data_IF_712780009571
#
_entry.id   IF_712780009571
#
_cell.length_a   1.000
_cell.length_b   1.000
_cell.length_c   1.000
_cell.angle_alpha   90.00
_cell.angle_beta   90.00
_cell.angle_gamma   90.00
#
_symmetry.space_group_name_H-M   'P 1'
#
loop_
_entity.id
_entity.type
_entity.pdbx_description
1 polymer ?
#
# COMPACT_ATOMS: atom_id res chain seq x y z
N UNK A 1 -35.65 -24.31 25.38
CA UNK A 1 -34.04 -24.88 24.55
C UNK A 1 -32.83 -24.05 24.77
N UNK A 2 -31.71 -24.73 25.22
CA UNK A 2 -30.57 -24.69 25.27
C UNK A 2 -29.94 -24.04 23.60
N UNK A 3 -29.81 -22.48 23.83
CA UNK A 3 -29.45 -21.90 22.44
C UNK A 3 -27.82 -22.56 22.77
N UNK A 4 -27.31 -23.16 22.08
CA UNK A 4 -25.75 -23.61 22.03
C UNK A 4 -25.13 -22.44 21.48
N UNK A 5 -24.86 -20.76 22.20
CA UNK A 5 -23.59 -20.13 21.68
C UNK A 5 -22.46 -20.80 20.75
N UNK A 6 -22.45 -21.06 19.97
CA UNK A 6 -20.92 -21.47 19.30
C UNK A 6 -19.96 -20.55 19.22
N UNK A 7 -18.58 -20.86 18.98
CA UNK A 7 -17.52 -19.73 19.29
C UNK A 7 -17.92 -18.76 18.43
N UNK A 8 -18.50 -18.74 17.14
CA UNK A 8 -19.04 -18.03 16.29
C UNK A 8 -19.62 -16.51 16.51
N UNK A 9 -20.99 -17.08 17.18
CA UNK A 9 -21.69 -16.62 18.61
C UNK A 9 -21.16 -15.68 19.46
N UNK A 10 -19.84 -16.32 20.12
CA UNK A 10 -19.11 -15.59 20.96
C UNK A 10 -18.70 -14.23 20.67
N UNK A 11 -17.41 -14.56 19.72
CA UNK A 11 -16.66 -13.80 18.41
C UNK A 11 -18.00 -12.29 18.04
N UNK A 12 -18.96 -12.91 17.20
CA UNK A 12 -19.73 -11.64 17.16
C UNK A 12 -20.26 -10.51 18.34
N UNK A 13 -20.28 -11.29 19.14
CA UNK A 13 -20.79 -10.37 20.82
C UNK A 13 -19.66 -9.71 21.40
N UNK A 14 -18.35 -10.12 21.41
CA UNK A 14 -17.37 -9.67 21.75
C UNK A 14 -17.25 -8.45 20.63
N UNK A 15 -16.57 -8.66 19.18
CA UNK A 15 -17.00 -7.60 18.27
C UNK A 15 -17.74 -6.08 18.15
N UNK A 16 -19.19 -6.75 19.16
CA UNK A 16 -20.13 -5.27 18.83
C UNK A 16 -19.93 -4.66 20.32
N UNK A 17 -19.50 -5.73 21.29
CA UNK A 17 -19.11 -4.64 22.64
C UNK A 17 -17.61 -3.89 22.92
N UNK A 18 -16.90 -4.10 21.88
CA UNK A 18 -15.54 -3.46 21.55
C UNK A 18 -15.98 -2.14 20.49
N UNK A 19 -16.62 -2.64 19.88
CA UNK A 19 -17.36 -1.44 18.84
C UNK A 19 -17.49 -0.61 19.19
N UNK A 20 -19.09 -0.93 19.99
CA UNK A 20 -19.53 0.01 20.90
C UNK A 20 -19.04 0.96 21.83
N UNK A 21 -18.15 0.07 22.78
CA UNK A 21 -17.21 0.76 23.80
C UNK A 21 -16.65 1.99 22.81
N UNK A 22 -15.47 2.00 21.34
CA UNK A 22 -14.99 2.93 20.80
C UNK A 22 -15.99 3.55 20.00
N UNK A 23 -17.69 3.90 20.38
CA UNK A 23 -18.15 4.92 19.52
C UNK A 23 -18.58 6.07 20.85
N UNK A 24 -17.88 5.61 22.30
CA UNK A 24 -17.72 6.75 23.21
C UNK A 24 -16.43 6.47 24.23
N UNK A 25 -15.20 6.58 23.38
CA UNK A 25 -13.90 5.87 23.69
C UNK A 25 -13.38 6.31 25.21
N UNK A 26 -12.69 5.00 26.12
CA UNK A 26 -12.26 5.91 27.19
C UNK A 26 -11.30 6.98 27.29
N UNK A 27 -11.34 7.85 28.51
CA UNK A 27 -10.64 9.02 28.11
C UNK A 27 -9.06 8.95 28.57
N UNK A 28 -9.06 7.22 29.10
CA UNK A 28 -7.34 7.13 30.07
C UNK A 28 -6.67 6.48 28.50
N UNK A 29 -5.94 6.58 27.92
CA UNK A 29 -4.77 6.79 27.01
C UNK A 29 -4.57 5.28 26.81
N UNK A 30 -4.27 4.21 28.18
CA UNK A 30 -4.07 3.19 28.50
C UNK A 30 -5.15 2.00 28.18
N UNK A 31 -6.92 2.96 28.54
CA UNK A 31 -7.58 1.78 28.54
C UNK A 31 -8.13 1.86 27.11
N UNK A 32 -7.91 2.91 26.44
CA UNK A 32 -8.29 2.72 25.00
C UNK A 32 -7.40 2.12 24.03
N UNK A 33 -6.14 2.01 24.30
CA UNK A 33 -5.24 0.98 24.03
C UNK A 33 -5.59 -0.11 24.14
N UNK A 34 -5.36 -0.64 25.42
CA UNK A 34 -6.27 -2.04 25.76
C UNK A 34 -7.70 -2.84 25.37
N UNK A 35 -8.72 -1.26 24.45
CA UNK A 35 -9.91 -1.62 23.97
C UNK A 35 -9.33 -1.56 22.27
N UNK A 36 -8.50 -0.82 22.11
CA UNK A 36 -7.74 -0.98 20.56
C UNK A 36 -7.44 -2.31 20.26
N UNK A 37 -6.05 -3.06 20.97
CA UNK A 37 -5.85 -4.16 21.26
C UNK A 37 -6.67 -5.33 21.01
N UNK A 38 -7.52 -5.25 22.01
CA UNK A 38 -8.76 -6.29 21.97
C UNK A 38 -9.52 -6.13 21.04
N UNK A 39 -9.61 -5.28 20.30
CA UNK A 39 -10.32 -5.19 18.77
C UNK A 39 -9.51 -5.88 17.68
N UNK A 40 -8.19 -4.93 17.85
CA UNK A 40 -7.55 -5.75 16.55
C UNK A 40 -7.22 -7.81 16.96
N UNK A 41 -6.83 -7.62 18.36
CA UNK A 41 -7.14 -9.68 18.10
C UNK A 41 -8.40 -10.16 17.46
N UNK A 42 -9.32 -9.55 18.15
CA UNK A 42 -10.56 -10.15 17.38
C UNK A 42 -11.14 -9.94 16.06
N UNK A 43 -10.42 -8.69 15.66
CA UNK A 43 -10.40 -8.61 13.88
C UNK A 43 -9.51 -9.73 13.32
N UNK A 44 -8.52 -9.63 13.84
CA UNK A 44 -7.57 -11.14 13.40
C UNK A 44 -8.16 -12.51 13.24
N UNK A 45 -9.15 -12.43 13.71
CA UNK A 45 -10.13 -13.78 13.83
C UNK A 45 -11.13 -14.38 12.84
N UNK A 46 -11.05 -13.12 12.38
CA UNK A 46 -12.22 -12.70 11.28
C UNK A 46 -11.71 -13.15 9.77
N UNK A 47 -12.79 -14.09 8.86
CA UNK A 47 -12.20 -14.29 7.28
C UNK A 47 -12.64 -13.16 6.81
N UNK A 48 -11.88 -13.40 5.51
CA UNK A 48 -12.79 -12.66 4.22
C UNK A 48 -14.33 -13.07 3.83
N UNK A 49 -15.18 -12.01 3.04
CA UNK A 49 -16.49 -12.20 3.16
C UNK A 49 -17.08 -12.96 4.12
N UNK A 50 -17.38 -12.25 5.48
CA UNK A 50 -17.79 -12.40 6.21
C UNK A 50 -19.50 -12.55 6.32
N UNK A 51 -20.23 -13.72 7.45
CA UNK A 51 -21.61 -13.70 7.21
C UNK A 51 -21.85 -12.44 7.34
N UNK A 52 -23.77 -12.25 7.30
CA UNK A 52 -24.33 -11.01 7.30
C UNK A 52 -24.43 -11.03 8.75
N UNK A 53 -24.46 -11.30 9.70
CA UNK A 53 -24.36 -11.20 11.27
C UNK A 53 -23.11 -10.87 12.12
N UNK A 54 -21.94 -11.29 11.27
CA UNK A 54 -20.90 -11.09 11.43
C UNK A 54 -20.32 -9.15 10.96
N UNK A 55 -20.80 -9.08 9.64
CA UNK A 55 -20.96 -7.77 9.03
C UNK A 55 -21.64 -6.66 10.08
N UNK A 56 -22.83 -7.05 10.47
CA UNK A 56 -23.73 -6.57 11.04
C UNK A 56 -23.04 -6.20 12.84
N UNK A 57 -22.10 -7.19 12.89
CA UNK A 57 -21.50 -6.96 14.30
C UNK A 57 -20.29 -6.08 14.47
N UNK A 58 -19.50 -6.01 13.08
CA UNK A 58 -18.47 -5.03 12.80
C UNK A 58 -18.75 -3.85 12.88
N UNK A 59 -20.21 -3.42 12.78
CA UNK A 59 -20.44 -1.86 11.86
C UNK A 59 -20.31 -0.78 13.07
N UNK A 60 -20.40 -1.22 14.23
CA UNK A 60 -19.67 0.17 15.14
C UNK A 60 -18.41 0.04 15.25
N UNK A 61 -17.08 -0.80 15.23
CA UNK A 61 -16.11 -0.66 15.13
C UNK A 61 -15.84 0.20 13.69
N UNK A 62 -16.10 -0.15 12.51
CA UNK A 62 -15.77 0.78 11.19
C UNK A 62 -16.20 2.22 11.69
N UNK A 63 -17.66 2.09 11.96
CA UNK A 63 -17.88 3.57 12.39
C UNK A 63 -17.11 4.50 13.37
N UNK A 64 -16.68 3.92 14.07
CA UNK A 64 -15.91 4.48 15.24
C UNK A 64 -14.53 4.71 15.06
N UNK A 65 -14.07 3.59 14.21
CA UNK A 65 -12.39 4.05 13.87
C UNK A 65 -11.80 5.04 12.87
N UNK A 66 -13.17 5.29 12.41
CA UNK A 66 -12.81 6.63 11.48
C UNK A 66 -13.30 8.41 11.96
N UNK A 67 -14.10 8.38 13.55
CA UNK A 67 -14.09 9.30 14.00
C UNK A 67 -12.70 9.86 14.43
N UNK A 68 -12.92 11.26 14.24
CA UNK A 68 -11.88 12.25 13.75
C UNK A 68 -11.35 12.32 15.19
N UNK A 69 -11.76 12.07 16.46
CA UNK A 69 -11.16 12.12 17.82
C UNK A 69 -10.23 10.34 18.15
N UNK A 70 -10.53 9.26 17.29
CA UNK A 70 -9.56 8.66 17.30
C UNK A 70 -8.71 8.56 15.73
N UNK A 71 -8.84 8.82 14.67
CA UNK A 71 -8.06 8.86 13.48
C UNK A 71 -7.22 9.71 13.69
N UNK A 72 -7.55 11.10 14.19
CA UNK A 72 -6.03 12.03 14.56
C UNK A 72 -6.18 12.03 16.10
N UNK A 73 -5.58 11.54 16.68
CA UNK A 73 -5.87 11.21 18.42
C UNK A 73 -4.93 12.05 19.19
N UNK A 74 -3.86 13.10 18.48
CA UNK A 74 -2.79 13.07 18.82
C UNK A 74 -1.55 11.87 19.19
N UNK A 75 -2.39 11.32 20.71
CA UNK A 75 -0.74 10.33 20.74
C UNK A 75 -0.61 9.17 19.97
N UNK A 76 0.73 8.81 19.41
CA UNK A 76 1.39 8.12 18.17
C UNK A 76 1.05 6.69 18.63
N UNK A 77 0.83 5.92 19.55
CA UNK A 77 0.28 4.58 20.28
C UNK A 77 -0.95 4.35 19.65
N UNK A 78 -1.87 5.47 20.16
CA UNK A 78 -3.35 5.49 19.72
C UNK A 78 -3.57 5.37 18.35
N UNK A 79 -2.54 6.27 17.77
CA UNK A 79 -3.09 6.06 16.00
C UNK A 79 -2.35 5.18 15.48
N UNK A 80 -1.39 4.78 15.55
CA UNK A 80 -0.79 3.43 14.88
C UNK A 80 -2.08 2.34 15.29
N UNK A 81 -2.48 1.99 16.67
CA UNK A 81 -3.24 1.31 16.71
C UNK A 81 -4.97 1.35 16.11
N UNK A 82 -5.43 2.69 15.63
CA UNK A 82 -6.31 2.46 15.25
C UNK A 82 -6.56 2.22 13.45
N UNK A 83 -4.74 2.64 13.09
CA UNK A 83 -4.91 2.20 11.76
C UNK A 83 -4.84 1.48 11.25
N UNK A 84 -3.91 0.23 12.64
CA UNK A 84 -3.96 -1.26 12.45
C UNK A 84 -4.81 -1.89 12.29
N UNK A 85 -5.85 -1.49 13.53
CA UNK A 85 -7.72 -1.59 13.25
C UNK A 85 -8.48 -1.88 11.97
N UNK A 86 -8.19 -0.64 11.14
CA UNK A 86 -8.62 0.08 9.82
C UNK A 86 -7.74 -1.19 8.90
N UNK A 87 -6.08 -1.48 8.91
CA UNK A 87 -6.19 -2.31 8.12
C UNK A 87 -6.41 -3.52 8.10
N UNK A 88 -6.85 -4.22 9.50
CA UNK A 88 -7.98 -5.70 9.57
C UNK A 88 -9.39 -5.21 9.08
N UNK A 89 -9.58 -4.16 9.69
CA UNK A 89 -11.63 -4.08 8.71
C UNK A 89 -11.23 -4.24 6.95
N UNK A 90 -10.19 -3.40 6.77
CA UNK A 90 -10.17 -3.41 5.39
C UNK A 90 -9.52 -4.96 4.46
N UNK A 91 -8.63 -5.91 5.44
CA UNK A 91 -8.28 -7.02 4.79
C UNK A 91 -9.82 -7.85 5.17
N UNK A 92 -10.78 -8.07 5.65
CA UNK A 92 -12.12 -8.63 6.13
C UNK A 92 -12.82 -8.48 4.48
N UNK A 93 -13.08 -6.98 4.82
CA UNK A 93 -14.16 -6.43 3.63
C UNK A 93 -13.64 -6.54 2.27
N UNK A 94 -12.06 -6.69 1.91
CA UNK A 94 -11.68 -7.13 0.49
C UNK A 94 -12.36 -8.34 -0.36
N UNK A 95 -12.49 -7.77 -1.61
CA UNK A 95 -11.79 -6.97 -2.06
C UNK A 95 -11.91 -5.43 -1.88
N UNK A 96 -13.50 -4.88 -1.57
CA UNK A 96 -14.47 -3.61 -1.14
C UNK A 96 -13.91 -3.14 -0.26
N UNK A 97 -13.18 -2.13 -0.09
CA UNK A 97 -12.43 -1.43 1.41
C UNK A 97 -14.16 -0.90 2.61
N UNK A 98 -14.26 -0.98 3.57
CA UNK A 98 -15.50 -0.55 3.86
C UNK A 98 -15.61 1.13 3.90
N UNK A 99 -15.36 1.94 3.31
CA UNK A 99 -15.09 3.49 3.66
C UNK A 99 -14.62 4.09 1.99
N UNK A 100 -15.06 5.30 2.35
CA UNK A 100 -15.28 5.79 0.80
C UNK A 100 -13.81 6.66 0.09
N UNK A 101 -13.90 6.62 -0.71
CA UNK A 101 -12.64 7.09 -1.50
C UNK A 101 -11.72 7.76 -0.48
N UNK A 102 -13.00 9.05 -0.49
CA UNK A 102 -11.81 10.37 0.49
C UNK A 102 -11.49 9.60 2.26
N UNK A 103 -12.07 8.83 2.59
CA UNK A 103 -11.92 8.50 3.82
C UNK A 103 -10.09 7.18 3.36
N UNK A 104 -10.26 6.97 2.85
CA UNK A 104 -9.38 5.43 2.13
C UNK A 104 -8.20 6.43 1.66
N UNK A 105 -8.21 7.59 1.26
CA UNK A 105 -6.91 8.51 0.87
C UNK A 105 -6.34 9.20 2.42
N UNK A 106 -7.37 9.23 3.07
CA UNK A 106 -6.70 9.68 4.92
C UNK A 106 -6.14 8.80 5.43
N UNK A 107 -7.05 7.35 5.23
CA UNK A 107 -6.22 6.27 5.77
C UNK A 107 -5.38 5.50 5.97
N UNK A 108 -4.95 6.17 4.06
CA UNK A 108 -3.53 5.82 3.46
C UNK A 108 -2.41 6.63 3.94
N UNK A 109 -2.44 7.50 4.12
CA UNK A 109 -1.57 8.71 4.37
C UNK A 109 -1.35 8.44 6.20
N UNK A 110 -2.50 7.89 7.02
CA UNK A 110 -2.11 7.42 8.00
C UNK A 110 -1.74 5.90 7.94
N UNK A 111 -1.67 5.11 7.36
CA UNK A 111 -0.77 3.71 6.98
C UNK A 111 0.48 4.38 6.42
N UNK A 112 0.64 4.99 5.63
CA UNK A 112 2.42 5.45 5.43
C UNK A 112 2.99 6.07 6.69
N UNK A 113 2.30 6.93 7.55
CA UNK A 113 2.71 7.12 8.88
C UNK A 113 3.37 6.28 9.68
N UNK A 114 1.96 5.06 10.07
CA UNK A 114 2.11 3.92 10.89
C UNK A 114 3.54 3.06 10.44
N UNK A 115 3.72 3.05 9.08
CA UNK A 115 4.82 2.14 8.45
C UNK A 115 5.85 3.08 8.99
N UNK A 116 6.23 4.25 9.69
CA UNK A 116 7.76 4.86 9.68
C UNK A 116 8.27 4.24 10.99
N UNK A 117 7.52 3.86 11.75
CA UNK A 117 7.79 2.85 13.02
C UNK A 117 8.64 1.77 12.73
N UNK A 118 8.65 1.53 11.42
CA UNK A 118 9.63 0.40 11.12
C UNK A 118 10.91 0.52 11.46
N UNK A 119 11.15 1.96 11.67
CA UNK A 119 12.25 2.64 11.74
C UNK A 119 13.08 2.39 13.40
N UNK A 120 12.17 2.20 14.03
CA UNK A 120 12.63 1.73 15.80
C UNK A 120 12.68 0.27 16.04
N UNK A 121 12.90 -0.75 14.83
CA UNK A 121 13.08 -2.16 15.34
C UNK A 121 12.53 -3.01 16.49
N UNK A 122 11.32 -2.11 17.28
CA UNK A 122 11.55 -3.05 18.66
C UNK A 122 9.59 -1.73 18.64
N UNK A 123 9.09 -2.19 20.42
CA UNK A 123 8.23 -1.53 20.66
C UNK A 123 6.84 -1.77 19.79
N UNK A 124 5.50 -1.27 20.48
CA UNK A 124 4.28 -1.51 20.17
C UNK A 124 3.81 -0.52 18.53
N UNK A 125 4.31 0.29 18.07
CA UNK A 125 3.76 0.71 17.20
C UNK A 125 4.81 -0.07 16.02
N UNK A 126 6.22 -0.43 16.68
CA UNK A 126 6.52 -0.95 15.40
C UNK A 126 6.12 -2.76 15.13
N UNK A 127 5.45 -3.11 16.32
CA UNK A 127 4.93 -4.59 16.08
C UNK A 127 4.26 -3.93 14.99
N UNK A 128 2.85 -3.05 15.19
CA UNK A 128 1.56 -2.91 14.64
C UNK A 128 2.40 -2.94 12.85
N UNK A 129 3.16 -1.77 13.07
CA UNK A 129 3.66 -1.56 11.41
C UNK A 129 4.03 -2.39 10.86
N UNK A 130 4.78 -3.38 11.43
CA UNK A 130 4.99 -4.80 10.55
C UNK A 130 3.90 -5.44 10.07
N UNK A 131 3.30 -5.56 11.20
CA UNK A 131 1.35 -6.22 10.55
C UNK A 131 0.47 -5.51 9.78
N UNK A 132 0.60 -4.67 9.95
CA UNK A 132 0.03 -3.26 8.77
C UNK A 132 0.58 -3.44 7.36
N UNK A 133 2.34 -3.91 7.26
CA UNK A 133 3.00 -4.11 6.10
C UNK A 133 2.39 -6.01 5.49
N UNK A 134 2.63 -6.69 6.66
CA UNK A 134 1.99 -8.52 5.79
C UNK A 134 0.77 -7.70 5.23
N UNK A 135 -0.57 -7.28 6.33
CA UNK A 135 -1.64 -7.54 5.31
C UNK A 135 -1.64 -6.22 4.31
N UNK A 136 -0.97 -5.05 4.52
CA UNK A 136 -1.21 -4.55 2.90
C UNK A 136 -0.72 -4.92 1.56
N UNK A 137 0.19 -5.96 1.79
CA UNK A 137 0.86 -7.02 0.77
C UNK A 137 -0.18 -8.11 0.68
N UNK A 138 -0.72 -8.66 1.40
CA UNK A 138 -1.37 -10.01 1.44
C UNK A 138 -3.07 -9.09 0.54
N UNK A 139 -3.61 -8.60 0.94
CA UNK A 139 -4.96 -7.79 0.48
C UNK A 139 -4.54 -6.73 -1.15
N UNK A 140 -3.30 -6.48 -0.79
CA UNK A 140 -2.79 -5.56 -2.20
C UNK A 140 -3.30 -4.79 -2.22
N UNK A 141 -3.71 -3.72 -0.98
CA UNK A 141 -4.61 -2.67 -0.84
C UNK A 141 -3.50 -1.22 -1.42
N UNK A 142 -2.31 -1.39 -2.18
CA UNK A 142 -1.90 -0.78 -3.02
C UNK A 142 -2.10 -0.49 -4.32
N UNK A 143 -2.89 -1.76 -4.93
CA UNK A 143 -3.76 -1.38 -5.87
C UNK A 143 -5.11 -0.49 -5.86
N UNK A 144 -5.36 -0.36 -4.47
CA UNK A 144 -6.42 1.00 -4.15
C UNK A 144 -5.90 2.05 -4.40
N UNK A 145 -4.52 1.91 -3.85
CA UNK A 145 -3.87 3.02 -3.64
C UNK A 145 -3.80 3.54 -5.19
N UNK A 146 -3.38 3.11 -5.88
CA UNK A 146 -3.43 3.62 -7.64
C UNK A 146 -4.63 3.83 -8.06
N UNK A 147 -5.82 3.01 -7.96
CA UNK A 147 -7.09 3.58 -8.57
C UNK A 147 -7.55 4.68 -7.49
N UNK A 148 -7.47 5.26 -6.93
CA UNK A 148 -7.82 6.56 -6.20
C UNK A 148 -6.66 7.54 -6.83
N UNK A 149 -5.81 7.06 -7.22
CA UNK A 149 -5.09 8.09 -7.37
C UNK A 149 -4.40 8.58 -7.13
N UNK A 150 -3.72 8.13 -5.43
CA UNK A 150 -2.24 8.57 -4.27
C UNK A 150 -1.03 8.32 -5.12
N UNK A 151 -0.35 8.83 -5.97
CA UNK A 151 0.88 8.71 -7.02
C UNK A 151 1.80 9.20 -5.99
N UNK A 152 1.46 10.57 -5.69
CA UNK A 152 2.42 10.91 -4.46
C UNK A 152 2.52 10.23 -2.98
N UNK A 153 1.84 9.52 -3.18
CA UNK A 153 2.13 8.96 -1.35
C UNK A 153 2.36 7.06 -1.62
N UNK A 154 2.62 6.87 -3.31
CA UNK A 154 3.07 5.72 -3.41
C UNK A 154 4.53 5.68 -3.88
N UNK A 155 4.57 7.26 -4.13
CA UNK A 155 6.41 7.61 -4.04
C UNK A 155 6.76 7.98 -2.53
N UNK A 156 6.05 8.13 -1.52
CA UNK A 156 6.23 8.23 -0.36
C UNK A 156 7.18 7.07 -0.06
N UNK A 157 5.65 5.98 -0.25
CA UNK A 157 5.69 4.21 0.50
C UNK A 157 6.86 3.73 -0.32
N UNK A 158 7.62 4.15 -1.44
CA UNK A 158 8.67 3.83 -1.85
C UNK A 158 9.72 3.64 -1.51
N UNK A 159 9.74 5.47 -1.40
CA UNK A 159 11.13 6.33 -0.08
C UNK A 159 11.53 5.49 0.95
N UNK A 160 10.17 5.29 1.89
CA UNK A 160 9.96 4.68 3.09
C UNK A 160 10.61 3.21 3.01
N UNK A 161 10.01 2.53 2.59
CA UNK A 161 10.69 1.18 2.35
C UNK A 161 12.03 1.27 2.27
N UNK A 162 12.59 1.86 1.68
CA UNK A 162 13.78 1.92 0.67
C UNK A 162 14.47 2.61 1.89
N UNK A 163 14.34 3.53 2.46
CA UNK A 163 14.82 4.36 3.98
C UNK A 163 14.78 3.37 5.46
N UNK A 164 13.89 2.36 5.48
CA UNK A 164 13.51 2.09 6.95
C UNK A 164 14.50 1.07 6.63
N UNK A 165 14.04 -0.14 5.82
CA UNK A 165 15.00 -1.52 5.87
C UNK A 165 15.90 -1.44 6.64
N UNK A 166 16.61 -2.23 7.51
CA UNK A 166 17.70 -2.95 8.16
C UNK A 166 17.76 -4.54 7.98
N UNK A 167 19.15 -5.05 8.73
CA UNK A 167 19.35 -6.18 9.03
C UNK A 167 18.10 -6.91 10.07
N UNK A 168 17.99 -6.47 11.11
CA UNK A 168 17.54 -6.79 12.36
C UNK A 168 16.07 -6.59 12.43
N UNK A 169 15.66 -6.43 10.71
CA UNK A 169 13.94 -6.99 10.88
C UNK A 169 13.68 -8.41 10.28
N UNK A 170 12.70 -8.88 10.80
CA UNK A 170 11.85 -10.12 10.31
C UNK A 170 12.20 -10.03 8.37
N UNK A 171 12.72 -11.09 8.22
CA UNK A 171 12.62 -11.53 6.24
C UNK A 171 11.70 -11.47 6.04
N UNK A 172 10.67 -11.30 6.69
CA UNK A 172 8.89 -11.21 5.60
C UNK A 172 9.00 -9.67 5.70
N UNK A 173 9.01 -8.77 6.55
CA UNK A 173 9.13 -7.55 6.07
C UNK A 173 9.93 -6.90 4.90
N UNK A 174 11.15 -7.48 4.59
CA UNK A 174 11.54 -7.51 3.06
C UNK A 174 10.75 -8.16 1.92
N UNK A 175 10.22 -9.44 1.95
CA UNK A 175 9.08 -9.44 0.97
C UNK A 175 8.10 -9.16 1.26
N UNK A 176 7.55 -8.63 2.23
CA UNK A 176 5.91 -7.36 1.84
C UNK A 176 6.74 -6.31 1.19
N UNK A 177 7.71 -5.63 1.57
CA UNK A 177 7.67 -4.25 0.40
C UNK A 177 8.50 -4.77 -0.73
N UNK A 178 8.75 -6.23 -1.05
CA UNK A 178 9.49 -6.62 -2.21
C UNK A 178 8.00 -6.98 -2.91
N UNK A 179 6.96 -7.54 -2.78
CA UNK A 179 5.84 -8.14 -3.30
C UNK A 179 5.11 -6.54 -3.30
N UNK A 180 4.66 -5.43 -2.70
CA UNK A 180 4.22 -4.44 -2.94
C UNK A 180 4.72 -3.62 -3.68
N UNK A 181 6.11 -3.10 -3.66
CA UNK A 181 6.97 -2.17 -4.75
C UNK A 181 7.03 -3.16 -6.20
N UNK A 182 7.12 -4.44 -6.35
CA UNK A 182 6.79 -5.25 -7.40
C UNK A 182 5.42 -5.28 -8.16
N UNK A 183 4.08 -5.29 -7.16
CA UNK A 183 2.79 -5.45 -7.46
C UNK A 183 3.02 -3.98 -8.58
N UNK A 184 2.67 -2.63 -7.35
CA UNK A 184 2.53 -1.19 -8.27
C UNK A 184 3.06 -0.92 -9.55
N UNK A 185 4.39 -1.60 -9.94
CA UNK A 185 4.96 -1.43 -11.02
C UNK A 185 4.13 -2.51 -11.93
N UNK A 186 3.92 -3.45 -11.73
CA UNK A 186 3.45 -4.53 -12.65
C UNK A 186 1.91 -3.72 -13.09
N UNK A 187 1.38 -3.34 -12.15
CA UNK A 187 -0.37 -2.84 -12.89
C UNK A 187 -0.26 -1.49 -12.93
N UNK A 188 0.85 -0.88 -12.93
CA UNK A 188 1.10 0.63 -13.73
C UNK A 188 1.14 0.68 -15.07
N UNK A 189 -0.15 1.46 -15.82
CA UNK A 189 0.15 1.88 -16.97
C UNK A 189 1.00 3.08 -17.79
N UNK A 190 1.85 3.73 -16.02
CA UNK A 190 2.87 4.91 -16.04
C UNK A 190 3.29 4.99 -15.24
N UNK A 191 5.28 4.95 -15.28
CA UNK A 191 5.46 5.11 -13.95
C UNK A 191 5.78 6.56 -14.11
N UNK A 192 6.09 7.42 -12.69
CA UNK A 192 6.44 8.88 -12.64
C UNK A 192 7.96 8.78 -12.21
N UNK A 193 8.60 9.86 -12.87
CA UNK A 193 9.96 10.48 -12.88
C UNK A 193 10.44 10.14 -11.19
N UNK A 194 9.70 10.30 -10.18
CA UNK A 194 9.89 10.53 -8.79
C UNK A 194 10.25 8.69 -8.17
N UNK A 195 9.54 8.24 -8.43
CA UNK A 195 9.47 6.64 -8.36
C UNK A 195 10.63 5.51 -9.06
N UNK A 196 10.95 6.25 -10.28
CA UNK A 196 11.68 5.78 -10.91
C UNK A 196 13.31 6.12 -10.36
N UNK A 197 13.25 7.57 -9.83
CA UNK A 197 14.24 7.92 -9.28
C UNK A 197 14.44 7.56 -7.98
N UNK A 198 13.53 7.19 -7.38
CA UNK A 198 13.72 6.05 -5.99
C UNK A 198 14.06 4.90 -6.45
N UNK A 199 13.77 4.26 -7.35
CA UNK A 199 14.44 2.85 -7.57
C UNK A 199 16.13 3.41 -8.13
N UNK A 200 16.39 3.99 -9.11
CA UNK A 200 17.30 4.46 -9.64
C UNK A 200 18.36 4.46 -8.06
N UNK A 201 18.13 5.57 -7.58
CA UNK A 201 18.61 6.03 -6.43
C UNK A 201 19.33 4.53 -5.25
N UNK A 202 18.39 3.66 -5.42
CA UNK A 202 18.71 2.57 -4.40
C UNK A 202 19.69 1.72 -4.69
N UNK A 203 19.73 1.87 -6.27
CA UNK A 203 20.75 0.94 -7.32
C UNK A 203 22.03 1.79 -8.02
N UNK A 204 22.40 3.13 -7.27
CA UNK A 204 23.90 3.41 -7.63
C UNK A 204 24.93 2.74 -6.81
N UNK A 205 26.28 2.61 -7.61
CA UNK A 205 27.33 1.31 -7.28
C UNK A 205 27.89 2.21 -6.08
N UNK A 206 27.52 3.42 -5.55
CA UNK A 206 28.26 4.14 -4.27
C UNK A 206 27.55 3.38 -2.97
N UNK A 207 26.05 2.56 -3.30
CA UNK A 207 25.37 2.17 -1.94
C UNK A 207 25.81 1.01 -2.15
N UNK A 208 26.69 0.11 -3.24
CA UNK A 208 27.10 -1.45 -3.68
C UNK A 208 27.81 -1.74 -2.21
N UNK A 209 28.53 -0.90 -1.85
CA UNK A 209 29.91 -1.25 -0.73
C UNK A 209 29.35 -1.21 0.72
N UNK A 210 28.16 -0.87 0.97
CA UNK A 210 26.92 -1.15 1.98
C UNK A 210 26.46 -2.36 1.63
N UNK A 211 26.22 -3.19 0.59
CA UNK A 211 25.31 -4.13 0.61
C UNK A 211 23.94 -3.93 1.06
N UNK A 212 23.52 -3.04 1.42
CA UNK A 212 22.03 -2.72 2.51
C UNK A 212 21.06 -3.51 1.61
N UNK A 213 20.69 -4.23 2.63
CA UNK A 213 18.89 -4.42 2.73
C UNK A 213 18.25 -3.81 1.39
N UNK A 214 18.23 -2.04 1.53
CA UNK A 214 17.63 -1.07 0.31
C UNK A 214 18.23 -1.16 -0.81
N UNK A 215 19.53 -1.58 -1.25
CA UNK A 215 20.06 -2.12 -2.03
C UNK A 215 19.58 -3.08 -3.10
N UNK A 216 19.62 -4.19 -2.13
CA UNK A 216 19.30 -6.01 -2.57
C UNK A 216 17.56 -5.52 -2.95
N UNK A 217 16.71 -4.77 -2.24
CA UNK A 217 14.84 -4.57 -2.37
C UNK A 217 15.16 -3.86 -4.06
N UNK A 218 15.69 -2.96 -3.93
CA UNK A 218 16.26 -2.23 -5.29
C UNK A 218 16.21 -2.99 -6.67
N UNK A 219 17.29 -3.81 -6.52
CA UNK A 219 17.89 -4.87 -7.30
C UNK A 219 16.38 -5.34 -7.78
N UNK A 220 16.02 -6.41 -6.35
CA UNK A 220 15.20 -7.36 -6.62
C UNK A 220 13.68 -6.71 -6.88
N UNK A 221 13.29 -5.60 -6.82
CA UNK A 221 11.93 -5.29 -8.03
C UNK A 221 12.14 -4.63 -9.29
N UNK A 222 13.57 -4.39 -9.50
CA UNK A 222 14.33 -4.01 -10.84
C UNK A 222 14.18 -5.38 -11.52
N UNK A 223 14.45 -6.33 -10.72
CA UNK A 223 14.37 -7.61 -11.58
C UNK A 223 13.16 -8.24 -11.85
N UNK A 224 12.33 -8.16 -11.11
CA UNK A 224 10.47 -8.86 -11.31
C UNK A 224 10.11 -7.55 -12.13
N UNK A 225 9.98 -6.42 -12.12
CA UNK A 225 9.50 -5.52 -13.27
C UNK A 225 10.27 -5.36 -14.54
N UNK A 226 11.32 -6.30 -14.57
CA UNK A 226 12.21 -5.82 -15.80
C UNK A 226 11.32 -5.85 -17.46
N UNK A 227 10.55 -6.66 -17.70
CA UNK A 227 9.59 -6.64 -18.54
C UNK A 227 8.93 -4.92 -18.86
N UNK A 228 8.39 -4.55 -17.73
CA UNK A 228 7.88 -3.36 -18.23
C UNK A 228 8.76 -2.33 -17.87
N UNK A 229 9.68 -2.43 -17.16
CA UNK A 229 10.93 -1.04 -16.96
C UNK A 229 11.62 -1.25 -18.61
N UNK A 230 11.74 -2.34 -19.37
CA UNK A 230 12.37 -2.03 -20.95
C UNK A 230 11.74 -0.40 -21.28
N UNK A 231 10.37 -0.47 -21.38
CA UNK A 231 9.70 0.37 -22.39
C UNK A 231 10.46 1.89 -21.68
N UNK A 232 10.77 2.26 -20.42
CA UNK A 232 10.74 3.39 -19.24
C UNK A 232 12.14 3.82 -19.58
N UNK A 233 13.00 2.65 -18.77
CA UNK A 233 14.81 3.14 -18.59
C UNK A 233 15.73 3.52 -19.70
N UNK A 234 15.34 2.98 -20.64
CA UNK A 234 16.10 3.66 -21.68
C UNK A 234 16.14 4.89 -22.15
N UNK A 235 15.26 5.44 -21.96
CA UNK A 235 14.70 6.62 -22.45
C UNK A 235 15.31 7.66 -21.33
N UNK A 236 14.89 6.94 -20.27
CA UNK A 236 15.25 8.22 -18.86
C UNK A 236 16.95 8.54 -18.52
N UNK A 237 17.41 6.81 -18.74
CA UNK A 237 19.30 7.15 -19.32
C UNK A 237 19.61 7.62 -20.15
N UNK A 238 19.12 8.12 -21.16
CA UNK A 238 19.66 8.71 -22.22
C UNK A 238 18.70 10.10 -21.96
N UNK A 239 17.98 10.87 -21.30
CA UNK A 239 17.00 12.09 -21.25
C UNK A 239 17.76 12.51 -20.22
N UNK A 240 18.49 12.18 -18.75
CA UNK A 240 19.16 12.75 -18.03
C UNK A 240 20.59 12.27 -18.17
N UNK A 241 21.29 11.63 -19.31
CA UNK A 241 22.59 11.54 -19.33
C UNK A 241 23.43 10.81 -18.61
N UNK A 242 22.66 9.15 -18.02
CA UNK A 242 23.01 8.44 -16.85
C UNK A 242 24.13 7.62 -17.27
N UNK A 243 25.43 7.58 -16.63
CA UNK A 243 26.24 6.80 -17.22
C UNK A 243 25.92 5.38 -16.63
N UNK A 244 25.46 4.16 -17.23
CA UNK A 244 25.16 2.80 -17.14
C UNK A 244 26.25 2.25 -15.99
N UNK A 245 27.31 2.80 -15.62
CA UNK A 245 28.50 2.28 -15.13
C UNK A 245 28.50 3.04 -13.70
N UNK A 246 27.87 3.82 -13.43
CA UNK A 246 27.23 4.02 -12.07
C UNK A 246 26.03 3.43 -11.07
N UNK A 247 25.55 2.27 -11.34
CA UNK A 247 24.32 1.74 -11.53
C UNK A 247 24.83 -0.02 -11.33
N UNK A 248 23.61 -1.10 -10.26
CA UNK A 248 23.87 -2.15 -10.56
C UNK A 248 23.56 -2.50 -11.88
N UNK A 249 23.96 -4.19 -12.34
CA UNK A 249 24.14 -4.79 -13.84
C UNK A 249 22.74 -4.85 -14.22
N UNK A 250 21.81 -4.82 -13.08
CA UNK A 250 20.54 -5.23 -13.77
C UNK A 250 20.38 -3.92 -14.27
N UNK A 251 20.35 -2.75 -14.87
CA UNK A 251 19.61 -0.97 -15.00
C UNK A 251 20.73 -1.59 -16.31
N UNK A 252 21.49 -2.14 -17.02
CA UNK A 252 22.18 -2.41 -17.73
C UNK A 252 21.62 -3.32 -18.64
N UNK A 253 21.03 -4.41 -18.12
CA UNK A 253 20.79 -5.80 -18.52
C UNK A 253 18.91 -5.18 -19.05
N UNK A 254 18.51 -4.36 -18.71
CA UNK A 254 16.81 -4.37 -18.69
C UNK A 254 17.12 -3.17 -20.24
N UNK A 255 18.31 -2.32 -20.38
CA UNK A 255 18.46 -1.25 -21.50
C UNK A 255 19.39 -2.09 -22.59
N UNK A 256 19.50 -3.10 -22.44
CA UNK A 256 20.32 -3.97 -23.58
C UNK A 256 19.19 -4.65 -25.01
N UNK A 257 17.95 -4.44 -24.86
CA UNK A 257 17.10 -5.13 -25.75
C UNK A 257 16.17 -4.01 -26.36
N UNK A 258 16.52 -2.76 -26.61
CA UNK A 258 15.70 -1.72 -27.47
C UNK A 258 15.51 -2.19 -28.92
N UNK A 259 14.47 -2.51 -29.40
CA UNK A 259 14.30 -2.67 -30.90
C UNK A 259 13.77 -0.97 -30.83
N UNK A 260 14.41 0.21 -32.23
CA UNK A 260 13.94 1.21 -32.37
C UNK A 260 12.66 1.78 -32.81
N UNK A 261 11.82 0.48 -33.12
CA UNK A 261 10.41 1.15 -34.32
C UNK A 261 9.65 1.52 -32.67
N UNK A 262 9.49 0.80 -31.66
CA UNK A 262 7.91 0.85 -30.99
C UNK A 262 7.92 2.35 -30.07
N UNK A 263 8.09 3.51 -31.05
CA UNK A 263 8.41 4.78 -30.79
C UNK A 263 6.72 5.59 -31.08
N UNK A 264 5.87 5.13 -29.38
CA UNK A 264 4.49 5.77 -29.30
C UNK A 264 4.95 6.96 -28.76
N UNK A 265 5.02 8.11 -29.62
CA UNK A 265 4.80 9.57 -29.14
C UNK A 265 4.19 10.13 -28.24
N UNK A 266 2.80 9.26 -27.46
CA UNK A 266 2.02 9.84 -27.22
C UNK A 266 1.63 10.40 -25.72
N UNK A 267 2.22 8.98 -24.84
CA UNK A 267 2.67 9.09 -23.33
C UNK A 267 3.44 10.03 -22.89
N UNK A 268 4.40 10.11 -23.65
CA UNK A 268 5.49 10.53 -22.86
C UNK A 268 5.55 12.36 -23.02
N UNK A 269 4.82 12.75 -23.42
CA UNK A 269 4.24 14.76 -23.74
C UNK A 269 4.26 14.71 -22.85
N UNK A 270 2.90 14.12 -22.00
CA UNK A 270 2.19 13.76 -20.43
C UNK A 270 2.96 14.19 -19.81
N UNK A 271 3.83 13.24 -19.44
CA UNK A 271 5.23 12.73 -18.23
C UNK A 271 5.65 13.58 -18.08
N UNK A 272 6.37 14.66 -19.45
CA UNK A 272 6.95 15.74 -19.46
C UNK A 272 6.22 16.75 -18.82
N UNK A 273 5.23 16.75 -19.12
CA UNK A 273 4.34 18.20 -18.86
C UNK A 273 3.93 17.77 -16.93
N UNK A 274 3.76 17.29 -16.53
CA UNK A 274 3.36 16.92 -15.37
C UNK A 274 4.74 16.70 -14.14
N UNK A 275 6.00 16.59 -14.82
CA UNK A 275 7.34 17.05 -14.09
C UNK A 275 6.87 18.69 -13.54
N UNK A 276 7.33 19.16 -12.02
CA UNK A 276 7.12 19.81 -11.28
C UNK A 276 8.28 21.24 -12.24
N UNK A 277 7.59 22.25 -12.83
CA UNK A 277 8.51 23.21 -13.84
C UNK A 277 8.17 24.57 -12.90
N UNK A 278 9.40 24.72 -12.75
CA UNK A 278 10.08 25.79 -12.27
C UNK A 278 9.85 27.14 -12.72
N UNK A 279 8.60 27.56 -13.39
CA UNK A 279 7.94 28.68 -13.57
C UNK A 279 6.40 28.48 -13.80
N UNK A 280 6.06 29.31 -13.08
CA UNK A 280 4.82 29.74 -13.33
C UNK A 280 3.29 29.76 -14.07
N UNK A 281 2.10 29.48 -13.41
CA UNK A 281 1.09 29.95 -14.19
C UNK A 281 0.19 29.17 -14.85
N UNK A 282 -0.46 28.04 -14.67
CA UNK A 282 -1.95 28.02 -14.43
C UNK A 282 -2.49 27.36 -15.87
N UNK A 283 -3.03 26.24 -16.26
CA UNK A 283 -4.18 25.89 -17.18
C UNK A 283 -5.01 24.73 -16.38
N UNK A 284 -5.84 25.02 -16.44
CA UNK A 284 -7.20 24.12 -15.98
C UNK A 284 -8.26 23.22 -17.02
N UNK A 285 -8.56 23.63 -18.30
CA UNK A 285 -9.70 23.64 -19.08
C UNK A 285 -9.13 22.08 -19.80
N UNK A 286 -8.24 21.35 -19.68
CA UNK A 286 -7.50 19.97 -20.15
C UNK A 286 -8.03 18.95 -19.82
N UNK A 287 -8.41 18.53 -18.59
CA UNK A 287 -8.65 17.19 -17.69
C UNK A 287 -9.99 16.79 -17.88
N UNK A 288 -10.51 17.52 -18.52
CA UNK A 288 -12.05 16.93 -18.82
C UNK A 288 -12.17 15.84 -19.71
N UNK A 289 -11.62 15.93 -21.02
CA UNK A 289 -11.53 15.25 -22.00
C UNK A 289 -11.28 14.05 -22.13
N UNK A 290 -9.96 13.92 -20.79
CA UNK A 290 -9.28 12.82 -20.96
C UNK A 290 -9.94 11.31 -19.94
N UNK A 291 -10.23 11.68 -18.57
CA UNK A 291 -11.34 11.15 -17.88
C UNK A 291 -12.81 10.27 -18.69
N UNK A 292 -12.95 11.13 -19.89
CA UNK A 292 -14.23 10.32 -20.19
C UNK A 292 -14.00 9.28 -21.37
N UNK A 293 -12.50 9.01 -21.71
CA UNK A 293 -11.82 7.97 -22.30
C UNK A 293 -11.54 6.94 -21.64
N UNK A 294 -11.19 7.04 -20.77
CA UNK A 294 -10.43 6.14 -19.64
C UNK A 294 -11.82 5.43 -18.66
N UNK A 295 -13.00 5.78 -18.87
CA UNK A 295 -13.76 5.20 -17.97
C UNK A 295 -14.56 4.08 -19.22
N UNK A 296 -14.30 4.11 -20.10
CA UNK A 296 -15.17 3.23 -21.26
C UNK A 296 -13.93 2.30 -21.60
N UNK A 297 -13.35 1.98 -21.25
CA UNK A 297 -11.87 1.19 -20.67
C UNK A 297 -11.90 0.61 -19.44
N UNK A 298 -12.14 0.79 -18.49
CA UNK A 298 -12.80 0.50 -17.41
C UNK A 298 -13.43 -0.98 -17.55
N UNK A 299 -15.11 -0.34 -17.91
CA UNK A 299 -16.16 -1.19 -18.14
C UNK A 299 -15.95 -2.51 -18.96
N UNK A 300 -14.44 -2.84 -19.43
CA UNK A 300 -14.63 -4.21 -20.48
C UNK A 300 -13.54 -4.97 -19.73
N UNK A 301 -12.34 -4.42 -18.72
CA UNK A 301 -11.79 -4.67 -17.99
C UNK A 301 -12.21 -5.36 -16.90
N UNK A 302 -13.19 -5.39 -16.57
CA UNK A 302 -14.02 -5.41 -15.10
C UNK A 302 -14.68 -7.10 -15.41
N UNK A 303 -14.86 -7.32 -16.66
CA UNK A 303 -15.60 -8.39 -16.95
C UNK A 303 -14.82 -9.95 -17.38
N UNK A 304 -13.14 -9.08 -17.25
CA UNK A 304 -12.13 -10.12 -17.68
C UNK A 304 -11.59 -10.70 -15.76
N UNK A 305 -11.57 -10.30 -14.48
CA UNK A 305 -11.57 -10.02 -13.60
C UNK A 305 -12.47 -11.35 -12.65
N UNK A 306 -13.59 -11.10 -13.06
CA UNK A 306 -14.40 -12.20 -12.70
C UNK A 306 -13.93 -13.44 -12.70
N UNK A 307 -12.64 -13.82 -13.57
CA UNK A 307 -12.46 -15.19 -13.88
C UNK A 307 -11.16 -16.22 -12.88
N UNK A 308 -10.55 -14.75 -12.05
CA UNK A 308 -8.96 -15.31 -11.94
C UNK A 308 -9.61 -15.42 -9.93
N UNK A 309 -10.42 -14.56 -9.74
CA UNK A 309 -10.75 -15.30 -8.11
C UNK A 309 -11.58 -16.86 -8.03
N UNK A 310 -10.58 -17.63 -7.89
CA UNK A 310 -10.37 -19.10 -7.83
C UNK A 310 -9.93 -19.79 -6.28
N UNK A 311 -10.23 -18.99 -5.38
CA UNK A 311 -9.50 -19.94 -3.76
C UNK A 311 -7.99 -20.23 -3.75
N UNK A 312 -7.18 -19.39 -2.91
CA UNK A 312 -6.47 -19.89 -2.35
C UNK A 312 -6.55 -20.51 -0.95
N UNK A 313 -5.71 -21.66 -0.46
CA UNK A 313 -6.00 -22.94 0.95
C UNK A 313 -6.09 -21.99 1.57
N UNK A 314 -6.75 -22.26 3.03
CA UNK A 314 -6.30 -21.84 4.39
C UNK A 314 -4.72 -22.21 4.89
N UNK A 315 -4.41 -21.86 5.80
CA UNK A 315 -2.89 -21.92 6.53
C UNK A 315 -3.15 -23.52 6.98
N UNK A 316 -2.22 -24.41 6.56
CA UNK A 316 -2.15 -25.65 7.72
C UNK A 316 -0.56 -26.06 8.46
N UNK A 317 -0.50 -26.26 9.28
CA UNK A 317 0.86 -25.83 10.40
C UNK A 317 1.65 -26.67 9.83
#
# INVERSE_FOLDING_TARGET
MASSSGPENELEEELKDAGNKLLMPPSSIDELLTLLDKLEDLLSKVEQAPSRSMQDALQAATEALIAIELLRHSDMDVKVSVVSCITELTRISAPDPPYSDEQMKEIFQLTIMALENLSHLSGRCYLKAVQILEYTAQVRSCLVMQDLGCDALIVEMFKLFLKTLRPDHPQAVFWDMEAIMTLVIEESDMMTVELLNALLSSVKKDNQNIESLSWKLGVKVLENCATILRSYLPKVVKMFSLELDDYAEVIAKICQNENPEELMCGQWEALIAMAPCERGHGYLDNMVNVHHRQRNQGEEKERNIERVVLKFPSKQD
#
